data_IF_296868778812
#
_entry.id   IF_296868778812
#
_cell.length_a   1.000
_cell.length_b   1.000
_cell.length_c   1.000
_cell.angle_alpha   90.00
_cell.angle_beta   90.00
_cell.angle_gamma   90.00
#
_symmetry.space_group_name_H-M   'P 1'
#
loop_
_entity.id
_entity.type
_entity.pdbx_description
1 polymer ?
#
# COMPACT_ATOMS: atom_id res chain seq x y z
N UNK A 1 19.58 -24.79 -0.81
CA UNK A 1 19.79 -23.68 0.04
C UNK A 1 18.84 -22.47 -0.51
N UNK A 2 18.35 -22.13 1.03
CA UNK A 2 17.50 -21.00 1.31
C UNK A 2 17.81 -19.73 0.53
N UNK A 3 16.41 -19.20 -0.39
CA UNK A 3 16.64 -17.82 -0.86
C UNK A 3 16.61 -16.80 -0.14
N UNK A 4 17.25 -15.94 0.92
CA UNK A 4 17.14 -14.84 2.26
C UNK A 4 16.85 -13.99 0.92
N UNK A 5 16.15 -12.67 0.93
CA UNK A 5 16.44 -11.84 0.22
C UNK A 5 15.92 -10.62 1.38
N UNK A 6 16.74 -10.11 1.40
CA UNK A 6 16.78 -8.31 2.29
C UNK A 6 15.79 -7.30 1.80
N UNK A 7 14.15 -7.26 2.47
CA UNK A 7 13.34 -6.29 1.98
C UNK A 7 13.40 -4.93 2.41
N UNK A 8 13.61 -4.35 1.74
CA UNK A 8 13.79 -2.37 2.14
C UNK A 8 12.61 -1.95 1.70
N UNK A 9 11.77 -0.85 2.41
CA UNK A 9 11.03 0.17 2.51
C UNK A 9 11.51 1.48 2.99
N UNK A 10 11.97 2.72 2.34
CA UNK A 10 12.36 3.34 2.79
C UNK A 10 11.47 4.95 2.99
N UNK A 11 10.76 5.17 3.47
CA UNK A 11 10.40 6.39 3.66
C UNK A 11 11.08 7.67 4.19
N UNK A 12 10.76 8.96 4.03
CA UNK A 12 11.24 10.13 4.28
C UNK A 12 11.73 10.08 5.75
N UNK A 13 11.23 9.70 7.01
CA UNK A 13 11.82 9.46 8.13
C UNK A 13 11.70 7.98 8.65
N UNK A 14 11.88 6.96 8.03
CA UNK A 14 11.38 5.50 8.14
C UNK A 14 12.52 4.51 7.12
N UNK A 15 12.39 3.32 8.24
CA UNK A 15 12.94 2.48 7.08
C UNK A 15 12.77 1.18 7.56
N UNK A 16 11.43 0.80 7.00
CA UNK A 16 11.45 -0.89 7.28
C UNK A 16 11.97 -1.52 6.86
N UNK A 17 12.38 -2.69 7.32
CA UNK A 17 13.32 -3.91 6.67
C UNK A 17 12.83 -5.19 7.18
N UNK A 18 12.57 -6.30 6.19
CA UNK A 18 12.54 -8.00 6.47
C UNK A 18 13.90 -8.35 6.20
N UNK A 19 14.21 -9.73 6.23
CA UNK A 19 14.83 -10.98 5.83
C UNK A 19 13.49 -11.98 5.69
N UNK A 20 13.30 -12.23 4.25
CA UNK A 20 12.47 -13.06 3.93
C UNK A 20 13.01 -14.27 2.85
N UNK A 21 12.70 -15.39 3.24
CA UNK A 21 12.77 -16.62 2.50
C UNK A 21 11.74 -16.59 1.09
N UNK A 22 12.28 -16.29 0.51
CA UNK A 22 11.33 -16.27 -1.42
C UNK A 22 10.58 -17.47 -1.68
N UNK A 23 11.77 -18.54 -1.12
CA UNK A 23 10.44 -19.95 -1.46
C UNK A 23 9.67 -20.74 -0.55
N UNK A 24 9.29 -19.88 0.74
CA UNK A 24 8.06 -20.21 1.69
C UNK A 24 7.62 -19.02 2.48
N UNK A 25 8.54 -17.89 2.20
CA UNK A 25 7.58 -16.94 2.69
C UNK A 25 8.05 -16.41 4.62
N UNK A 26 8.70 -17.35 4.75
CA UNK A 26 8.89 -17.31 6.05
C UNK A 26 10.39 -15.80 6.71
N UNK A 27 9.57 -15.13 7.56
CA UNK A 27 10.03 -14.09 8.05
C UNK A 27 11.07 -14.16 9.69
N UNK A 28 12.38 -14.42 9.26
CA UNK A 28 13.22 -14.63 9.70
C UNK A 28 14.25 -13.70 10.99
N UNK A 29 13.65 -12.08 10.28
CA UNK A 29 13.98 -11.10 10.80
C UNK A 29 13.01 -9.73 10.34
N UNK A 30 12.52 -8.69 11.26
CA UNK A 30 12.12 -7.58 10.64
C UNK A 30 12.36 -6.54 11.67
N UNK A 31 11.59 -5.01 11.02
CA UNK A 31 12.12 -4.39 11.85
C UNK A 31 12.04 -2.87 11.12
N UNK A 32 11.89 -1.66 12.20
CA UNK A 32 11.48 -0.05 11.51
C UNK A 32 12.45 0.68 12.24
N UNK A 33 13.44 1.33 11.65
CA UNK A 33 13.92 2.52 12.15
C UNK A 33 12.91 3.61 11.73
N UNK A 34 12.73 4.35 12.93
CA UNK A 34 11.77 5.85 13.04
C UNK A 34 12.71 6.40 13.82
N UNK A 35 11.44 8.05 12.99
CA UNK A 35 12.39 9.12 13.46
C UNK A 35 13.92 9.68 13.02
N UNK A 36 13.84 9.00 11.76
CA UNK A 36 15.18 9.36 10.94
C UNK A 36 15.28 11.00 10.95
N UNK A 37 16.48 11.15 10.72
CA UNK A 37 16.97 12.72 10.87
C UNK A 37 16.53 13.70 12.01
N UNK A 38 15.97 13.05 13.15
CA UNK A 38 15.25 13.71 14.43
C UNK A 38 16.48 13.15 15.56
N UNK A 39 16.24 14.15 16.84
CA UNK A 39 16.94 13.58 17.69
C UNK A 39 17.17 12.47 18.71
N UNK A 40 15.38 11.87 18.12
CA UNK A 40 15.00 10.74 19.14
C UNK A 40 14.99 9.64 17.54
N UNK A 41 15.80 10.09 16.68
CA UNK A 41 16.21 8.47 15.83
C UNK A 41 16.38 7.18 17.10
N UNK A 42 15.57 6.12 16.23
CA UNK A 42 15.63 4.78 16.58
C UNK A 42 15.47 3.50 16.20
N UNK A 43 15.60 2.38 16.28
CA UNK A 43 15.38 0.67 15.93
C UNK A 43 14.71 0.09 16.53
N UNK A 44 13.87 -0.51 16.08
CA UNK A 44 13.09 -1.86 16.53
C UNK A 44 13.30 -2.74 15.65
N UNK A 45 13.40 -3.86 16.32
CA UNK A 45 13.39 -5.07 15.51
C UNK A 45 12.79 -6.71 16.33
N UNK A 46 12.56 -7.12 15.40
CA UNK A 46 12.17 -8.82 16.15
C UNK A 46 13.42 -9.54 15.26
N UNK A 47 14.48 -10.33 16.13
CA UNK A 47 14.77 -11.29 15.90
C UNK A 47 15.16 -11.95 17.34
N UNK A 48 14.67 -13.48 17.70
CA UNK A 48 14.65 -14.27 18.81
C UNK A 48 14.02 -13.81 19.98
N UNK A 49 13.01 -12.25 19.74
CA UNK A 49 12.25 -11.26 20.88
C UNK A 49 12.17 -10.22 19.81
N UNK A 50 12.07 -9.71 20.58
CA UNK A 50 11.88 -7.76 20.58
C UNK A 50 12.96 -7.32 20.95
N UNK A 51 13.24 -5.94 20.31
CA UNK A 51 14.86 -5.53 20.69
C UNK A 51 13.97 -3.93 20.15
N UNK A 52 15.12 -2.66 20.94
CA UNK A 52 14.87 -1.54 20.50
C UNK A 52 16.31 -1.01 21.27
N UNK A 53 16.63 0.26 20.08
CA UNK A 53 17.99 0.88 20.43
C UNK A 53 17.88 1.95 19.69
N UNK A 54 18.75 3.35 20.03
CA UNK A 54 18.71 4.35 19.92
C UNK A 54 20.04 4.55 18.48
N UNK A 55 19.53 5.53 17.74
CA UNK A 55 20.32 5.61 16.63
C UNK A 55 21.63 6.18 16.87
N UNK A 56 20.87 7.85 17.69
CA UNK A 56 21.89 8.85 18.00
C UNK A 56 20.72 9.83 17.52
N UNK A 57 21.73 11.38 17.46
CA UNK A 57 20.82 12.60 17.19
C UNK A 57 21.36 12.62 15.89
N UNK A 58 20.12 12.56 14.75
CA UNK A 58 20.23 13.36 13.27
C UNK A 58 20.17 11.99 12.47
N UNK A 59 20.65 11.10 13.28
CA UNK A 59 20.86 9.63 12.36
C UNK A 59 19.86 9.56 11.24
N UNK A 60 20.36 9.22 10.18
CA UNK A 60 19.31 8.98 8.63
C UNK A 60 19.33 7.51 8.01
N UNK A 61 19.19 7.28 6.99
CA UNK A 61 18.78 5.60 6.59
C UNK A 61 20.10 5.41 6.70
N UNK A 62 21.40 5.85 6.11
CA UNK A 62 22.74 4.71 6.13
C UNK A 62 23.05 4.39 7.47
N UNK A 63 22.82 5.47 8.39
CA UNK A 63 22.92 4.68 9.97
C UNK A 63 22.19 3.98 10.38
N UNK A 64 20.87 3.97 9.52
CA UNK A 64 19.89 3.11 10.24
C UNK A 64 20.39 1.38 9.77
N UNK A 65 20.96 1.20 8.20
CA UNK A 65 21.47 0.19 7.96
C UNK A 65 22.92 0.19 7.78
N UNK A 66 23.52 0.83 8.36
CA UNK A 66 24.48 0.32 9.35
C UNK A 66 24.68 -0.54 10.55
N UNK A 67 23.92 0.11 11.42
CA UNK A 67 23.40 -0.58 12.71
C UNK A 67 22.95 -1.58 12.12
N UNK A 68 22.00 -2.46 11.09
CA UNK A 68 21.23 -3.46 11.07
C UNK A 68 22.46 -4.22 10.11
N UNK A 69 23.43 -3.85 9.80
CA UNK A 69 24.17 -4.82 9.44
C UNK A 69 25.40 -4.97 10.45
N UNK A 70 25.84 -4.62 11.46
CA UNK A 70 26.86 -4.30 11.97
C UNK A 70 26.32 -5.10 13.43
N UNK A 71 25.00 -4.59 13.97
CA UNK A 71 24.74 -5.16 15.55
C UNK A 71 23.65 -6.11 15.05
N UNK A 72 22.94 -5.92 14.23
CA UNK A 72 21.66 -6.82 13.95
C UNK A 72 21.72 -8.12 13.30
N UNK A 73 22.40 -7.95 11.66
CA UNK A 73 22.63 -8.76 10.96
C UNK A 73 23.70 -9.68 11.98
N UNK A 74 25.09 -9.18 12.37
CA UNK A 74 25.76 -9.51 12.85
C UNK A 74 25.82 -10.79 13.85
N UNK A 75 24.94 -9.64 14.70
CA UNK A 75 24.49 -11.46 15.64
C UNK A 75 23.95 -12.78 15.72
N UNK A 76 23.37 -12.81 14.01
CA UNK A 76 23.26 -13.69 13.75
C UNK A 76 24.10 -13.93 12.34
N UNK A 77 25.01 -14.72 12.26
CA UNK A 77 25.94 -14.61 10.74
C UNK A 77 25.36 -15.34 9.70
N UNK A 78 24.82 -16.70 10.50
CA UNK A 78 23.52 -17.32 9.04
C UNK A 78 22.99 -16.89 8.46
N UNK A 79 22.08 -15.77 8.80
CA UNK A 79 21.13 -14.96 8.03
C UNK A 79 22.01 -13.99 7.18
N UNK A 80 23.30 -13.39 7.33
CA UNK A 80 23.96 -11.95 6.53
C UNK A 80 24.89 -13.40 5.64
N UNK A 81 25.46 -14.02 6.18
CA UNK A 81 25.68 -15.39 5.19
C UNK A 81 25.33 -16.09 3.89
N UNK A 82 23.55 -16.36 3.94
CA UNK A 82 22.59 -16.46 3.23
C UNK A 82 21.98 -15.52 2.75
N UNK A 83 22.16 -14.21 2.48
CA UNK A 83 21.68 -13.09 1.88
C UNK A 83 21.89 -13.09 0.85
N UNK A 84 21.06 -13.60 -0.50
CA UNK A 84 20.94 -13.43 -2.02
C UNK A 84 21.03 -12.27 -2.51
N UNK A 85 19.93 -11.69 -2.07
CA UNK A 85 20.01 -9.90 -3.00
C UNK A 85 18.65 -9.09 -1.77
N UNK A 86 18.97 -7.84 -2.71
CA UNK A 86 18.12 -6.94 -1.78
C UNK A 86 17.01 -6.97 -2.68
N UNK A 87 15.44 -6.42 -2.25
CA UNK A 87 14.39 -5.64 -3.12
C UNK A 87 14.30 -4.68 -1.95
N UNK A 88 13.87 -3.96 -3.13
CA UNK A 88 13.25 -2.24 -2.72
C UNK A 88 12.47 -1.92 -3.14
N UNK A 89 11.03 -1.39 -2.14
CA UNK A 89 9.59 -0.99 -2.48
C UNK A 89 10.34 0.43 -3.24
N UNK A 90 9.61 0.57 -4.50
CA UNK A 90 9.30 2.01 -4.93
C UNK A 90 8.21 2.14 -5.09
N UNK A 91 7.64 3.43 -4.33
CA UNK A 91 6.23 3.96 -4.64
C UNK A 91 5.82 3.84 -6.22
N UNK A 92 6.91 4.74 -6.86
CA UNK A 92 6.51 5.89 -8.46
C UNK A 92 7.39 5.25 -9.22
N UNK A 93 6.88 4.47 -10.76
CA UNK A 93 8.00 3.70 -11.64
C UNK A 93 7.72 4.54 -12.73
N UNK A 94 6.73 5.15 -12.57
CA UNK A 94 5.93 6.15 -13.94
C UNK A 94 5.09 5.24 -14.92
N UNK A 95 5.59 5.32 -16.36
CA UNK A 95 4.83 4.51 -17.78
C UNK A 95 6.03 3.64 -17.69
N UNK A 96 7.27 4.07 -17.55
CA UNK A 96 8.56 3.26 -18.26
C UNK A 96 8.71 1.75 -17.39
N UNK A 97 8.16 1.67 -15.82
CA UNK A 97 8.38 0.45 -15.44
C UNK A 97 7.03 -0.10 -15.04
N UNK A 98 6.78 -1.54 -15.98
CA UNK A 98 5.84 -1.95 -16.01
C UNK A 98 6.09 -3.33 -15.16
N UNK A 99 6.95 -3.17 -14.19
CA UNK A 99 7.03 -4.49 -13.78
C UNK A 99 8.35 -4.31 -12.85
N UNK A 100 8.56 -5.30 -11.91
CA UNK A 100 9.67 -5.05 -11.43
C UNK A 100 11.36 -5.08 -12.11
N UNK A 101 12.15 -4.54 -11.69
CA UNK A 101 13.57 -3.94 -12.34
C UNK A 101 14.79 -4.94 -11.63
N UNK A 102 15.67 -5.24 -12.10
CA UNK A 102 17.33 -5.34 -11.57
C UNK A 102 17.71 -3.84 -11.98
N UNK A 103 17.79 -3.47 -10.45
CA UNK A 103 19.01 -2.19 -10.57
C UNK A 103 20.03 -1.77 -11.03
N UNK A 104 19.81 -0.92 -12.07
CA UNK A 104 21.67 -0.68 -13.10
C UNK A 104 21.21 0.98 -12.49
N UNK A 105 22.21 1.63 -13.11
CA UNK A 105 22.22 3.02 -13.69
C UNK A 105 21.28 3.79 -14.11
N UNK A 106 20.84 2.91 -15.22
CA UNK A 106 19.58 3.44 -16.11
C UNK A 106 18.53 3.47 -15.16
N UNK A 107 18.44 2.04 -14.78
CA UNK A 107 17.23 1.84 -13.63
C UNK A 107 17.20 2.85 -12.29
N UNK A 108 18.16 3.39 -11.20
CA UNK A 108 18.09 4.32 -10.90
C UNK A 108 18.02 5.79 -11.42
N UNK A 109 18.54 5.89 -12.24
CA UNK A 109 18.24 6.90 -13.06
C UNK A 109 16.07 7.50 -13.51
N UNK A 110 16.03 5.75 -14.01
CA UNK A 110 14.44 6.37 -14.45
C UNK A 110 14.16 6.08 -13.21
N UNK A 111 14.16 5.66 -11.53
CA UNK A 111 13.43 5.57 -10.83
C UNK A 111 13.46 7.55 -9.97
N UNK A 112 15.18 8.07 -10.23
CA UNK A 112 15.33 9.73 -10.48
C UNK A 112 14.47 10.56 -11.39
N UNK A 113 13.95 10.11 -12.24
CA UNK A 113 13.11 11.15 -13.16
C UNK A 113 11.59 11.20 -13.10
N UNK A 114 11.06 9.85 -12.13
CA UNK A 114 9.99 9.49 -11.31
C UNK A 114 9.93 10.56 -9.86
N UNK A 115 10.70 10.97 -9.88
CA UNK A 115 10.60 11.77 -8.29
C UNK A 115 9.68 13.03 -8.44
N UNK A 116 9.50 13.37 -9.76
CA UNK A 116 8.81 14.78 -9.34
C UNK A 116 7.13 14.64 -9.54
N UNK A 117 6.44 12.83 -10.03
CA UNK A 117 5.82 12.36 -9.70
C UNK A 117 5.05 11.85 -8.47
N UNK A 118 6.59 11.63 -7.66
CA UNK A 118 6.30 11.26 -6.23
C UNK A 118 7.23 11.57 -5.53
N UNK A 119 7.06 13.37 -4.85
CA UNK A 119 8.26 14.31 -4.47
C UNK A 119 8.25 13.55 -3.08
N UNK A 120 7.46 13.16 -2.55
CA UNK A 120 7.83 12.81 -1.04
C UNK A 120 8.21 11.76 -0.65
N UNK A 121 8.53 10.42 -1.74
CA UNK A 121 8.40 8.79 -1.19
C UNK A 121 9.96 8.80 -2.72
N UNK A 122 10.20 9.07 -3.55
CA UNK A 122 11.16 8.78 -4.73
C UNK A 122 12.29 8.60 -4.31
N UNK A 123 12.71 10.17 -3.93
CA UNK A 123 13.72 10.40 -3.08
C UNK A 123 14.30 9.73 -2.02
N UNK A 124 13.42 9.42 -1.16
CA UNK A 124 13.88 8.91 0.30
C UNK A 124 14.04 7.45 -0.24
N UNK A 125 13.68 6.73 -1.49
CA UNK A 125 14.07 5.35 -2.05
C UNK A 125 14.92 5.27 -2.61
N UNK A 126 15.59 6.62 -3.45
CA UNK A 126 16.75 6.58 -3.81
C UNK A 126 17.75 6.51 -2.62
N UNK A 127 17.88 6.99 -1.77
CA UNK A 127 18.57 7.08 -0.56
C UNK A 127 18.68 5.86 -0.03
N UNK A 128 17.96 5.34 0.32
CA UNK A 128 17.82 3.92 0.68
C UNK A 128 18.30 2.52 -0.21
N UNK A 129 18.41 3.12 -1.54
CA UNK A 129 19.01 2.19 -2.45
C UNK A 129 20.68 2.11 -2.68
N UNK A 130 20.90 3.55 -2.71
CA UNK A 130 22.54 3.69 -2.75
C UNK A 130 23.21 3.07 -1.37
N UNK A 131 22.12 4.02 -0.59
CA UNK A 131 23.11 3.02 1.49
C UNK A 131 23.05 1.72 1.23
N UNK A 132 22.09 0.86 0.56
CA UNK A 132 21.99 -0.17 0.37
C UNK A 132 23.02 -1.28 -0.39
N UNK A 133 23.48 -0.29 -1.79
CA UNK A 133 24.29 -0.76 -2.54
C UNK A 133 25.94 -0.29 -2.21
N UNK A 134 26.20 0.58 -1.16
CA UNK A 134 26.99 0.89 -0.06
C UNK A 134 27.39 -0.26 0.63
N UNK A 135 26.22 -0.79 1.57
CA UNK A 135 26.66 -2.00 2.96
C UNK A 135 26.27 -3.10 2.17
N UNK A 136 26.07 -3.38 1.46
CA UNK A 136 25.80 -4.48 0.49
C UNK A 136 26.50 -4.56 -1.12
N UNK A 137 27.67 -4.72 -1.18
CA UNK A 137 28.42 -4.09 -2.75
C UNK A 137 28.27 -5.45 -3.55
N UNK A 138 28.19 -6.59 -3.03
CA UNK A 138 28.17 -7.62 -3.57
C UNK A 138 26.86 -8.08 -4.35
N UNK A 139 25.74 -7.77 -3.48
CA UNK A 139 24.12 -8.15 -3.91
C UNK A 139 23.51 -7.56 -4.84
N UNK A 140 22.72 -8.00 -5.66
CA UNK A 140 21.83 -7.51 -6.47
C UNK A 140 20.87 -6.71 -5.53
N UNK A 141 20.56 -5.73 -6.21
CA UNK A 141 19.40 -4.86 -5.85
C UNK A 141 18.37 -4.45 -6.79
N UNK A 142 16.72 -5.22 -6.49
CA UNK A 142 15.92 -5.20 -7.50
C UNK A 142 14.70 -4.08 -7.09
N UNK A 143 14.34 -3.20 -7.76
CA UNK A 143 13.38 -2.26 -7.06
C UNK A 143 11.79 -3.27 -8.10
N UNK A 144 10.76 -2.83 -6.41
CA UNK A 144 9.45 -3.61 -6.99
C UNK A 144 8.79 -2.38 -6.70
N UNK A 145 7.73 -1.52 -7.61
CA UNK A 145 7.01 -0.58 -8.32
C UNK A 145 5.65 -0.68 -7.80
N UNK A 146 4.86 0.05 -6.97
CA UNK A 146 3.45 -0.40 -6.40
C UNK A 146 2.58 0.33 -7.40
N UNK A 147 3.06 0.93 -8.24
CA UNK A 147 2.67 1.39 -9.79
C UNK A 147 2.67 0.05 -10.88
N UNK A 148 3.29 -0.58 -11.06
CA UNK A 148 3.56 -1.52 -11.66
C UNK A 148 2.28 -2.60 -12.63
N UNK A 149 1.82 -3.02 -10.94
CA UNK A 149 0.82 -3.91 -11.20
C UNK A 149 -0.78 -3.28 -12.15
N UNK A 150 -0.59 -1.84 -12.00
CA UNK A 150 -1.89 -1.17 -12.72
C UNK A 150 -1.41 -0.10 -14.13
N UNK A 151 -0.31 -0.78 -14.66
CA UNK A 151 0.04 -0.82 -15.83
C UNK A 151 -0.58 -1.00 -16.78
N UNK A 152 -1.60 -2.21 -16.45
CA UNK A 152 -2.58 -2.97 -17.45
C UNK A 152 -4.12 -1.82 -17.52
N UNK A 153 -3.67 -1.14 -17.08
CA UNK A 153 -5.28 -0.50 -17.25
C UNK A 153 -5.20 0.35 -18.51
N UNK A 154 -6.35 -0.13 -19.28
CA UNK A 154 -7.01 0.71 -20.60
C UNK A 154 -7.15 2.28 -20.45
N UNK A 155 -6.87 2.79 -21.47
CA UNK A 155 -6.63 4.34 -21.96
C UNK A 155 -7.61 5.14 -21.25
N UNK A 156 -9.12 4.70 -20.98
CA UNK A 156 -10.07 5.29 -20.88
C UNK A 156 -10.31 5.05 -18.96
N UNK A 157 -9.83 4.41 -18.64
CA UNK A 157 -9.63 4.43 -16.78
C UNK A 157 -8.54 5.41 -16.64
N UNK A 158 -7.42 5.06 -17.28
CA UNK A 158 -5.86 6.20 -16.87
C UNK A 158 -6.15 7.39 -16.80
N UNK A 159 -6.24 7.51 -17.96
CA UNK A 159 -6.80 8.89 -18.82
C UNK A 159 -7.82 10.20 -17.79
N UNK A 160 -7.19 11.37 -17.22
CA UNK A 160 -8.32 13.04 -16.19
C UNK A 160 -8.62 13.45 -17.81
N UNK A 161 -10.05 13.66 -17.65
CA UNK A 161 -10.57 14.38 -18.38
C UNK A 161 -10.01 15.57 -18.72
N UNK A 162 -8.81 16.00 -18.69
CA UNK A 162 -8.08 17.50 -18.80
C UNK A 162 -7.36 17.56 -20.21
N UNK A 163 -6.74 18.50 -20.25
CA UNK A 163 -6.34 18.61 -21.64
C UNK A 163 -5.57 17.72 -22.19
N UNK A 164 -5.15 17.32 -23.20
CA UNK A 164 -4.71 15.49 -23.47
C UNK A 164 -3.49 16.05 -23.37
N UNK A 165 -2.65 17.33 -23.80
CA UNK A 165 -0.94 17.57 -23.65
C UNK A 165 -0.75 17.36 -22.54
N UNK A 166 -1.56 17.64 -21.54
CA UNK A 166 -0.62 17.09 -19.89
C UNK A 166 -0.37 15.78 -19.77
N UNK A 167 -1.12 15.07 -20.36
CA UNK A 167 -0.57 13.15 -20.66
C UNK A 167 0.80 13.46 -21.48
N UNK A 168 0.40 13.58 -22.06
CA UNK A 168 1.32 13.30 -23.54
C UNK A 168 2.57 14.33 -22.96
N UNK A 169 2.90 15.04 -22.63
CA UNK A 169 4.01 15.99 -22.14
C UNK A 169 4.89 16.15 -20.64
N UNK A 170 3.28 15.78 -19.78
CA UNK A 170 4.00 15.50 -18.82
C UNK A 170 3.78 14.46 -17.68
N UNK A 171 3.32 13.54 -18.57
CA UNK A 171 3.00 11.92 -17.61
C UNK A 171 1.47 12.20 -17.13
N UNK A 172 0.53 13.13 -16.80
CA UNK A 172 -0.36 13.30 -16.27
C UNK A 172 -1.55 12.16 -16.44
N UNK A 173 -1.42 11.00 -15.44
CA UNK A 173 -2.97 10.20 -15.56
C UNK A 173 -2.41 9.30 -14.39
N UNK A 174 -3.66 8.56 -14.28
CA UNK A 174 -3.53 8.01 -12.96
C UNK A 174 -2.81 6.57 -13.40
N UNK A 175 -2.05 6.34 -12.02
CA UNK A 175 -1.28 5.37 -11.72
C UNK A 175 -1.57 4.77 -11.03
N UNK A 176 -2.27 5.07 -9.69
CA UNK A 176 -2.57 3.73 -8.81
C UNK A 176 -1.35 2.98 -8.07
N UNK A 177 -1.17 3.06 -6.77
CA UNK A 177 -0.66 2.40 -5.72
C UNK A 177 -0.98 1.11 -5.00
N UNK A 178 -0.27 0.87 -3.83
CA UNK A 178 -0.85 -0.42 -3.62
C UNK A 178 -0.71 -1.80 -4.59
N UNK A 179 -0.17 -1.67 -5.78
CA UNK A 179 -0.23 -2.83 -6.65
C UNK A 179 0.43 -3.96 -6.18
N UNK A 180 1.67 -4.03 -5.26
CA UNK A 180 1.93 -5.09 -4.47
C UNK A 180 1.12 -6.00 -4.03
N UNK A 181 0.25 -5.26 -3.39
CA UNK A 181 -0.28 -5.72 -2.46
C UNK A 181 -1.87 -6.65 -3.23
N UNK A 182 -1.74 -5.65 -4.11
CA UNK A 182 -3.20 -5.78 -4.82
C UNK A 182 -2.89 -7.32 -6.08
N UNK A 183 -1.71 -6.95 -6.15
CA UNK A 183 -1.44 -8.39 -7.10
C UNK A 183 -1.03 -9.51 -6.22
N UNK A 184 -1.23 -9.24 -5.28
CA UNK A 184 -0.88 -10.91 -3.93
C UNK A 184 -2.00 -11.31 -3.62
N UNK A 185 -3.34 -10.17 -3.75
CA UNK A 185 -4.53 -10.50 -3.06
C UNK A 185 -5.23 -11.48 -4.40
N UNK A 186 -4.86 -10.97 -5.53
CA UNK A 186 -5.45 -11.76 -6.59
C UNK A 186 -4.76 -12.87 -6.97
N UNK A 187 -3.40 -13.40 -6.78
CA UNK A 187 -3.36 -14.81 -6.64
C UNK A 187 -3.49 -15.04 -5.80
N UNK A 188 -3.71 -15.09 -3.96
CA UNK A 188 -4.33 -16.06 -2.60
C UNK A 188 -5.56 -16.10 -3.88
N UNK A 189 -6.65 -15.06 -4.22
CA UNK A 189 -7.98 -15.59 -4.89
C UNK A 189 -7.85 -16.78 -5.66
N UNK A 190 -6.96 -16.65 -6.92
CA UNK A 190 -6.71 -17.67 -7.34
C UNK A 190 -6.74 -19.10 -6.95
N UNK A 191 -6.01 -19.11 -6.16
CA UNK A 191 -5.21 -20.27 -5.17
C UNK A 191 -6.56 -20.55 -4.36
N UNK A 192 -7.53 -19.69 -3.41
CA UNK A 192 -8.56 -20.09 -2.70
C UNK A 192 -9.46 -20.78 -3.68
N UNK A 193 -9.80 -19.95 -4.61
CA UNK A 193 -10.82 -20.38 -5.95
C UNK A 193 -10.52 -21.08 -6.84
N UNK A 194 -9.43 -22.19 -6.88
CA UNK A 194 -8.13 -22.99 -8.04
C UNK A 194 -8.84 -22.96 -9.15
N UNK A 195 -8.52 -21.67 -9.32
CA UNK A 195 -8.39 -21.15 -10.86
C UNK A 195 -7.06 -20.39 -11.17
N UNK A 196 -7.01 -20.31 -12.34
CA UNK A 196 -5.71 -19.81 -13.18
C UNK A 196 -5.90 -18.29 -12.56
N UNK A 197 -4.93 -17.71 -12.86
CA UNK A 197 -5.06 -16.02 -12.12
C UNK A 197 -5.00 -15.22 -12.99
N UNK A 198 -5.47 -15.75 -14.41
CA UNK A 198 -5.96 -14.96 -15.84
C UNK A 198 -7.13 -15.40 -15.73
N UNK A 199 -8.22 -15.85 -15.18
CA UNK A 199 -9.63 -15.76 -15.20
C UNK A 199 -9.95 -15.29 -13.40
N UNK A 200 -9.05 -14.39 -12.43
CA UNK A 200 -9.88 -14.07 -11.86
C UNK A 200 -10.30 -12.77 -11.71
N UNK A 201 -11.21 -12.48 -11.27
CA UNK A 201 -12.09 -10.88 -11.66
C UNK A 201 -12.97 -10.50 -10.11
N UNK A 202 -11.69 -9.54 -9.28
CA UNK A 202 -12.90 -9.03 -7.73
C UNK A 202 -12.54 -7.83 -8.35
N UNK A 203 -12.87 -7.14 -6.75
CA UNK A 203 -12.96 -5.67 -5.94
C UNK A 203 -11.74 -6.06 -4.96
N UNK A 204 -10.94 -5.85 -4.96
CA UNK A 204 -9.70 -5.63 -3.91
C UNK A 204 -10.07 -4.28 -3.10
N UNK A 205 -10.14 -4.05 -2.05
CA UNK A 205 -10.12 -3.23 -0.73
C UNK A 205 -9.16 -3.45 -0.19
N UNK A 206 -7.83 -2.40 -0.51
CA UNK A 206 -6.40 -2.12 0.79
C UNK A 206 -6.76 -1.04 1.65
N UNK A 207 -7.33 -1.26 2.63
CA UNK A 207 -7.48 -0.03 4.07
C UNK A 207 -6.69 -0.28 4.89
N UNK A 208 -5.74 0.36 4.74
CA UNK A 208 -4.94 1.03 6.07
C UNK A 208 -5.00 2.40 6.61
N UNK A 209 -3.68 3.39 7.15
CA UNK A 209 -4.03 4.57 6.55
C UNK A 209 -3.94 5.09 5.40
N UNK A 210 -3.13 4.52 4.43
CA UNK A 210 -3.14 4.77 2.98
C UNK A 210 -4.77 3.76 2.38
N UNK A 211 -5.33 3.99 2.03
CA UNK A 211 -6.25 3.47 1.25
C UNK A 211 -6.90 3.39 -0.06
N UNK A 212 -6.61 2.21 -0.83
CA UNK A 212 -7.10 1.96 -2.11
C UNK A 212 -8.43 0.89 -2.41
N UNK A 213 -8.90 1.34 -3.68
CA UNK A 213 -9.84 -0.43 -4.40
C UNK A 213 -8.96 -0.44 -5.27
N UNK A 214 -8.96 -1.66 -5.98
CA UNK A 214 -8.49 -1.75 -7.39
C UNK A 214 -9.67 -3.00 -8.19
N UNK A 215 -10.23 -2.97 -9.34
CA UNK A 215 -10.44 -3.91 -10.16
C UNK A 215 -9.59 -4.76 -10.72
N UNK A 216 -10.04 -5.74 -10.31
CA UNK A 216 -9.28 -6.83 -11.23
C UNK A 216 -10.03 -7.88 -12.18
N UNK A 217 -9.13 -7.79 -13.53
CA UNK A 217 -10.12 -8.32 -14.86
C UNK A 217 -9.77 -9.12 -15.32
N UNK A 218 -9.55 -10.57 -15.21
CA UNK A 218 -8.61 -11.55 -15.83
C UNK A 218 -7.27 -11.31 -15.04
N UNK A 219 -6.99 -11.35 -14.06
CA UNK A 219 -5.58 -11.44 -12.85
C UNK A 219 -5.34 -9.50 -13.33
N UNK A 220 -5.77 -9.04 -13.88
CA UNK A 220 -5.08 -7.61 -14.01
C UNK A 220 -5.76 -6.41 -13.38
N UNK A 221 -5.21 -5.57 -13.39
CA UNK A 221 -5.69 -4.20 -13.39
C UNK A 221 -6.28 -3.49 -13.84
N UNK A 222 -7.65 -3.12 -13.90
CA UNK A 222 -8.34 -2.31 -15.24
C UNK A 222 -8.69 -0.90 -14.19
N UNK A 223 -9.05 -0.53 -13.39
CA UNK A 223 -9.17 0.76 -12.41
C UNK A 223 -8.45 0.63 -11.03
N UNK A 224 -8.36 1.50 -10.35
CA UNK A 224 -7.76 2.24 -9.35
C UNK A 224 -8.39 2.96 -8.73
N UNK A 225 -8.49 3.44 -7.47
CA UNK A 225 -8.95 4.34 -7.03
C UNK A 225 -7.75 5.34 -7.06
N UNK A 226 -6.52 5.27 -6.19
CA UNK A 226 -5.56 6.16 -6.33
C UNK A 226 -5.20 6.86 -7.99
N UNK A 227 -4.70 7.78 -7.40
CA UNK A 227 -4.38 8.53 -9.36
C UNK A 227 -3.16 8.46 -9.31
N UNK A 228 -2.37 10.12 -10.03
CA UNK A 228 -1.45 10.58 -10.46
C UNK A 228 -0.38 10.19 -8.94
N UNK A 229 -0.85 10.80 -7.76
CA UNK A 229 -0.39 10.53 -6.30
C UNK A 229 -1.27 9.82 -5.95
N UNK A 230 -1.00 9.29 -4.26
CA UNK A 230 -1.85 8.72 -3.51
C UNK A 230 -2.66 9.75 -2.57
N UNK A 231 -3.16 10.46 -3.23
CA UNK A 231 -3.82 11.09 -2.60
C UNK A 231 -5.46 11.43 -2.71
N UNK A 232 -5.83 11.07 -4.21
CA UNK A 232 -7.68 10.36 -4.96
C UNK A 232 -7.93 9.48 -4.31
N UNK A 233 -9.33 9.67 -4.24
CA UNK A 233 -9.83 8.24 -4.38
C UNK A 233 -10.51 7.94 -2.59
N UNK A 234 -10.73 7.06 -2.16
CA UNK A 234 -11.06 6.86 -0.74
C UNK A 234 -10.76 8.05 0.38
N UNK A 235 -11.70 8.22 1.36
CA UNK A 235 -11.38 8.46 2.66
C UNK A 235 -9.76 7.67 3.12
N UNK A 236 -8.96 8.28 4.03
CA UNK A 236 -7.70 7.61 4.38
C UNK A 236 -7.66 8.42 5.85
N UNK A 237 -6.66 7.82 6.18
CA UNK A 237 -6.06 8.24 7.78
C UNK A 237 -6.29 9.83 7.96
N UNK A 238 -5.70 10.11 7.20
CA UNK A 238 -5.24 11.49 6.85
C UNK A 238 -5.42 12.61 5.73
N UNK A 239 -5.41 11.57 4.90
CA UNK A 239 -5.34 12.33 3.43
C UNK A 239 -7.14 12.79 2.96
N UNK A 240 -7.79 13.32 2.31
CA UNK A 240 -8.77 13.82 2.10
C UNK A 240 -9.61 12.71 1.10
N UNK A 241 -8.44 11.81 -0.22
CA UNK A 241 -9.15 11.08 -1.14
C UNK A 241 -10.03 12.20 -2.12
N UNK A 242 -10.80 11.80 -2.96
CA UNK A 242 -11.94 13.00 -4.26
C UNK A 242 -12.52 14.09 -3.01
N UNK A 243 -12.17 14.82 -3.87
CA UNK A 243 -12.85 16.44 -3.98
C UNK A 243 -13.50 17.11 -4.68
N UNK A 244 -14.13 18.30 -4.72
CA UNK A 244 -13.88 19.11 -5.86
C UNK A 244 -12.68 19.90 -5.97
N UNK A 245 -12.12 19.43 -6.68
CA UNK A 245 -11.25 20.52 -7.50
C UNK A 245 -11.36 21.97 -7.16
N UNK A 246 -12.50 22.42 -7.57
CA UNK A 246 -12.74 23.71 -7.33
C UNK A 246 -12.36 24.42 -5.58
N UNK A 247 -12.30 23.56 -4.44
CA UNK A 247 -11.91 23.55 -3.34
C UNK A 247 -10.72 24.38 -2.93
N UNK A 248 -9.48 23.86 -3.70
CA UNK A 248 -8.60 24.39 -3.90
C UNK A 248 -8.67 25.93 -3.53
N UNK A 249 -9.29 26.42 -5.19
CA UNK A 249 -9.04 28.09 -5.56
C UNK A 249 -9.92 28.90 -4.28
N UNK A 250 -11.23 28.17 -3.79
CA UNK A 250 -11.78 28.49 -2.82
C UNK A 250 -11.08 28.87 -1.43
N UNK A 251 -10.60 27.62 -1.04
CA UNK A 251 -9.17 27.89 0.14
C UNK A 251 -8.37 28.61 -0.18
N UNK A 252 -8.03 29.25 -1.51
CA UNK A 252 -6.53 30.43 -1.68
C UNK A 252 -7.38 31.54 -1.77
N UNK A 253 -8.51 32.01 -2.91
CA UNK A 253 -8.76 32.72 -3.44
C UNK A 253 -9.76 33.79 -2.31
N UNK A 254 -10.39 32.67 -1.29
CA UNK A 254 -11.36 33.26 -0.67
C UNK A 254 -10.97 33.30 0.79
N UNK A 255 -10.39 32.31 1.43
CA UNK A 255 -9.64 31.92 2.51
C UNK A 255 -8.10 32.32 3.14
N UNK A 256 -7.63 33.18 1.94
CA UNK A 256 -6.24 33.36 1.53
C UNK A 256 -5.29 31.93 2.02
N UNK A 257 -5.70 31.04 2.25
CA UNK A 257 -4.54 29.90 2.34
C UNK A 257 -3.39 29.89 1.44
N UNK A 258 -2.01 29.59 1.81
CA UNK A 258 -1.10 29.18 0.88
C UNK A 258 -1.13 27.77 -0.06
N UNK A 259 -0.38 28.02 -1.41
CA UNK A 259 -1.12 26.26 -1.65
C UNK A 259 -0.18 25.57 -0.90
N UNK A 260 1.12 25.50 -0.12
CA UNK A 260 1.26 24.36 0.88
C UNK A 260 1.02 24.28 1.73
N UNK A 261 -0.39 25.29 2.46
CA UNK A 261 -0.79 24.99 3.46
C UNK A 261 -1.92 24.25 3.33
N UNK A 262 -2.82 24.04 1.92
CA UNK A 262 -3.98 23.57 1.28
C UNK A 262 -3.48 21.96 0.82
N UNK A 263 -2.12 21.95 0.58
CA UNK A 263 -1.10 20.70 0.34
C UNK A 263 -1.36 19.80 1.48
N UNK A 264 -0.19 20.56 2.91
CA UNK A 264 -0.29 19.88 3.47
C UNK A 264 -2.03 19.11 4.57
N UNK A 265 -3.22 20.50 4.53
CA UNK A 265 -4.23 20.19 4.74
C UNK A 265 -4.75 18.94 4.09
N UNK A 266 -4.69 18.93 2.97
CA UNK A 266 -5.25 17.88 1.87
C UNK A 266 -4.43 16.20 2.51
N UNK A 267 -3.44 16.60 2.86
CA UNK A 267 -2.89 15.06 2.65
C UNK A 267 -2.49 14.80 4.06
N UNK A 268 -1.75 15.64 4.99
CA UNK A 268 -1.97 15.10 6.36
C UNK A 268 -2.93 15.58 7.43
N UNK A 269 -3.66 15.95 7.35
CA UNK A 269 -4.88 17.22 8.12
C UNK A 269 -6.49 16.80 7.77
N UNK A 270 -6.76 16.13 6.72
CA UNK A 270 -7.85 15.58 6.52
C UNK A 270 -8.14 14.21 6.52
N UNK A 271 -8.94 13.57 5.96
CA UNK A 271 -9.43 11.80 6.20
C UNK A 271 -10.20 11.89 7.49
N UNK A 272 -9.97 10.38 7.91
CA UNK A 272 -10.08 10.33 9.84
C UNK A 272 -10.03 11.28 10.32
N UNK A 273 -8.65 12.34 10.64
CA UNK A 273 -8.22 13.13 11.29
C UNK A 273 -8.94 14.07 11.14
N UNK A 274 -9.05 14.80 10.23
CA UNK A 274 -9.94 15.69 9.73
C UNK A 274 -11.46 15.55 9.89
N UNK A 275 -12.01 14.15 9.97
CA UNK A 275 -13.28 14.58 9.57
C UNK A 275 -13.58 13.76 11.64
N UNK A 276 -13.04 13.43 11.98
CA UNK A 276 -12.74 13.25 14.03
C UNK A 276 -12.74 14.55 14.83
N UNK A 277 -11.64 15.53 14.00
CA UNK A 277 -10.52 16.54 15.05
C UNK A 277 -9.82 16.11 15.98
N UNK A 278 -9.89 14.78 16.05
CA UNK A 278 -9.16 14.34 17.17
C UNK A 278 -7.71 13.26 16.90
N UNK A 279 -8.41 12.38 15.88
CA UNK A 279 -6.90 11.36 15.41
C UNK A 279 -7.48 10.75 14.06
N UNK A 280 -6.54 10.04 13.36
CA UNK A 280 -6.51 9.34 12.47
C UNK A 280 -6.84 7.61 12.57
N UNK A 281 -6.65 6.96 14.07
CA UNK A 281 -7.03 6.11 14.14
C UNK A 281 -8.33 5.44 14.29
N UNK A 282 -8.29 4.37 13.29
CA UNK A 282 -9.37 3.87 12.72
C UNK A 282 -10.27 3.07 13.85
N UNK A 283 -9.63 2.79 15.14
CA UNK A 283 -10.13 2.23 16.22
C UNK A 283 -10.52 2.81 17.28
N UNK A 284 -10.15 4.33 17.18
CA UNK A 284 -11.37 5.29 17.88
C UNK A 284 -12.61 5.51 17.02
N UNK A 285 -12.85 5.34 15.73
CA UNK A 285 -13.84 5.85 15.41
C UNK A 285 -14.97 4.19 15.32
N UNK A 286 -14.14 3.20 15.44
CA UNK A 286 -14.96 2.42 15.78
C UNK A 286 -15.73 1.70 17.20
N UNK A 287 -14.70 2.25 18.32
CA UNK A 287 -15.15 2.26 19.15
C UNK A 287 -15.89 3.43 19.92
N UNK A 288 -16.14 4.32 19.51
CA UNK A 288 -17.29 5.65 19.67
C UNK A 288 -18.22 5.56 18.76
N UNK A 289 -18.23 4.89 17.39
CA UNK A 289 -19.71 4.85 16.60
C UNK A 289 -20.71 5.04 17.46
N UNK A 290 -21.49 5.84 17.12
CA UNK A 290 -22.56 5.92 17.60
C UNK A 290 -22.80 6.89 18.59
N UNK A 291 -22.04 6.77 19.84
CA UNK A 291 -21.73 7.90 21.13
C UNK A 291 -20.89 8.78 20.68
N UNK A 292 -19.81 9.05 19.60
CA UNK A 292 -19.43 10.05 19.43
C UNK A 292 -19.95 10.57 18.07
N UNK A 293 -20.21 12.21 18.17
CA UNK A 293 -21.11 12.61 17.19
C UNK A 293 -19.77 12.62 16.01
N UNK A 294 -18.80 12.70 16.19
CA UNK A 294 -17.15 12.90 15.33
C UNK A 294 -16.65 11.53 15.04
N UNK A 295 -17.13 10.57 15.72
CA UNK A 295 -16.72 9.29 15.40
C UNK A 295 -17.88 8.29 14.21
N UNK A 296 -18.85 8.84 14.53
CA UNK A 296 -20.24 8.59 13.83
C UNK A 296 -19.99 9.14 12.22
N UNK A 297 -19.58 10.52 12.09
CA UNK A 297 -19.73 11.19 11.05
C UNK A 297 -18.34 10.97 10.07
N UNK A 298 -17.41 10.59 10.65
CA UNK A 298 -16.33 9.97 10.06
C UNK A 298 -15.99 8.20 9.70
N UNK A 299 -17.28 7.46 10.08
CA UNK A 299 -17.20 6.28 9.90
C UNK A 299 -18.35 6.10 8.91
N UNK A 300 -19.10 7.14 8.72
CA UNK A 300 -20.34 7.17 7.83
C UNK A 300 -19.82 7.61 6.78
N UNK A 301 -18.68 8.99 6.52
CA UNK A 301 -18.63 9.01 5.69
C UNK A 301 -16.87 8.48 4.69
N UNK A 302 -16.39 7.64 5.71
CA UNK A 302 -15.41 6.62 5.02
C UNK A 302 -16.47 5.25 4.62
N UNK A 303 -17.40 5.05 5.04
CA UNK A 303 -17.77 3.90 4.44
C UNK A 303 -19.16 3.98 3.12
N UNK A 304 -19.61 5.15 3.38
CA UNK A 304 -20.05 5.28 2.15
C UNK A 304 -19.24 5.83 1.02
N UNK A 305 -18.35 6.59 0.89
CA UNK A 305 -17.38 6.58 -0.05
C UNK A 305 -16.76 5.32 -0.42
N UNK A 306 -16.38 4.45 0.16
CA UNK A 306 -15.37 2.80 0.08
C UNK A 306 -17.09 2.41 -0.70
N UNK A 307 -18.48 2.07 -0.23
CA UNK A 307 -19.21 1.41 -0.94
C UNK A 307 -19.44 1.92 -2.51
N UNK A 308 -19.47 3.11 -2.24
CA UNK A 308 -19.31 3.92 -3.80
C UNK A 308 -18.05 3.24 -4.87
N UNK A 309 -17.17 3.47 -4.40
CA UNK A 309 -15.90 3.14 -5.41
C UNK A 309 -16.11 1.81 -5.55
N UNK A 310 -16.59 0.72 -4.72
CA UNK A 310 -17.08 -0.73 -5.00
C UNK A 310 -18.10 -0.98 -5.78
N UNK A 311 -19.30 -0.56 -5.57
CA UNK A 311 -20.09 -0.54 -6.52
C UNK A 311 -20.05 -0.15 -8.10
N UNK A 312 -19.19 0.93 -7.97
CA UNK A 312 -18.47 1.62 -9.50
C UNK A 312 -17.92 0.77 -10.04
N UNK A 313 -17.21 -0.43 -9.33
CA UNK A 313 -15.86 -0.97 -10.24
C UNK A 313 -16.92 -2.15 -10.64
N UNK A 314 -17.97 -2.29 -10.46
CA UNK A 314 -18.70 -3.67 -11.02
C UNK A 314 -19.04 -3.11 -12.07
N UNK A 315 -19.20 -1.79 -12.77
CA UNK A 315 -18.93 -1.74 -14.09
C UNK A 315 -18.02 -1.87 -14.91
N UNK A 316 -16.59 -1.53 -14.45
CA UNK A 316 -15.67 -1.97 -15.19
C UNK A 316 -15.42 -3.49 -15.08
N UNK A 317 -16.06 -4.08 -14.23
CA UNK A 317 -15.88 -5.49 -14.87
C UNK A 317 -16.80 -6.39 -15.66
N UNK A 318 -17.54 -5.54 -16.05
CA UNK A 318 -18.72 -6.02 -16.94
C UNK A 318 -19.39 -7.42 -16.73
N UNK A 319 -20.15 -7.07 -15.23
CA UNK A 319 -20.66 -8.22 -14.15
C UNK A 319 -19.59 -9.64 -14.12
N UNK A 320 -18.60 -9.77 -13.91
CA UNK A 320 -18.02 -10.58 -14.01
C UNK A 320 -16.94 -10.67 -12.47
N UNK A 321 -17.26 -10.83 -11.16
CA UNK A 321 -17.15 -10.87 -10.11
C UNK A 321 -17.34 -12.21 -9.22
N UNK A 322 -15.90 -12.35 -9.11
CA UNK A 322 -15.68 -13.65 -8.14
C UNK A 322 -15.94 -13.59 -6.61
N UNK A 323 -15.14 -12.26 -6.60
CA UNK A 323 -15.01 -12.25 -5.05
C UNK A 323 -14.67 -10.54 -4.72
N UNK A 324 -15.51 -10.30 -3.83
CA UNK A 324 -14.79 -8.78 -3.07
C UNK A 324 -14.11 -8.66 -2.05
N UNK A 325 -12.64 -8.76 -2.09
CA UNK A 325 -11.74 -8.70 -0.68
C UNK A 325 -11.51 -7.41 -0.09
N UNK A 326 -10.69 -7.91 1.34
CA UNK A 326 -10.52 -7.11 2.47
C UNK A 326 -9.35 -7.29 2.98
N UNK A 327 -8.18 -6.24 2.72
CA UNK A 327 -6.74 -6.46 3.46
C UNK A 327 -6.30 -4.95 3.94
N UNK A 328 -5.35 -5.51 4.31
CA UNK A 328 -4.94 -4.01 5.50
C UNK A 328 -5.06 -3.98 6.99
N UNK A 329 -4.99 -3.02 7.26
CA UNK A 329 -4.84 -3.46 8.88
C UNK A 329 -6.15 -2.69 9.29
N UNK A 330 -7.02 -2.07 8.28
CA UNK A 330 -8.33 -1.67 8.35
C UNK A 330 -9.22 -2.83 7.86
N UNK A 331 -8.71 -3.03 6.55
CA UNK A 331 -9.64 -4.33 5.94
C UNK A 331 -9.69 -5.40 6.54
N UNK A 332 -8.15 -5.77 7.37
CA UNK A 332 -8.41 -7.00 7.98
C UNK A 332 -8.40 -7.17 8.88
N UNK A 333 -9.26 -6.10 10.09
CA UNK A 333 -9.27 -5.99 11.26
C UNK A 333 -10.68 -4.76 11.86
N UNK A 334 -10.90 -4.41 10.88
CA UNK A 334 -12.27 -3.86 11.31
C UNK A 334 -13.50 -4.18 10.76
N UNK A 335 -14.05 -5.20 11.31
CA UNK A 335 -15.19 -6.14 11.19
C UNK A 335 -16.39 -5.12 10.85
N UNK A 336 -16.83 -3.92 11.68
CA UNK A 336 -17.79 -2.80 11.11
C UNK A 336 -17.92 -2.27 10.29
N UNK A 337 -16.55 -1.67 9.79
CA UNK A 337 -16.38 -1.15 8.25
C UNK A 337 -16.62 -1.93 7.30
N UNK A 338 -16.15 -3.48 7.11
CA UNK A 338 -16.53 -4.33 6.12
C UNK A 338 -18.03 -4.73 6.20
N UNK A 339 -19.03 -4.85 7.45
CA UNK A 339 -20.32 -4.92 7.41
C UNK A 339 -21.08 -3.92 6.84
N UNK A 340 -21.01 -2.65 7.31
CA UNK A 340 -21.67 -1.10 7.23
C UNK A 340 -21.12 -0.98 5.20
N UNK A 341 -20.30 -1.40 5.12
CA UNK A 341 -19.84 -1.65 3.00
C UNK A 341 -20.93 -2.27 2.67
N UNK A 342 -21.07 -3.53 2.90
CA UNK A 342 -21.43 -4.37 2.27
C UNK A 342 -22.86 -4.86 2.25
N UNK A 343 -23.43 -4.39 3.51
CA UNK A 343 -24.69 -4.13 3.43
C UNK A 343 -25.29 -2.79 2.74
N UNK A 344 -24.41 -1.56 2.50
CA UNK A 344 -24.93 -0.99 1.25
C UNK A 344 -25.24 -1.34 0.11
N UNK A 345 -24.51 -2.47 -0.41
CA UNK A 345 -24.05 -3.13 -1.58
C UNK A 345 -25.11 -4.37 -2.06
N UNK A 346 -26.02 -4.68 -1.04
CA UNK A 346 -27.63 -5.80 -1.02
C UNK A 346 -27.83 -5.31 -2.30
N UNK A 347 -28.35 -4.41 -3.41
CA UNK A 347 -28.24 -4.98 -4.95
C UNK A 347 -27.84 -5.22 -6.06
N UNK A 348 -26.27 -6.16 -5.36
CA UNK A 348 -25.70 -6.98 -6.20
C UNK A 348 -26.16 -8.26 -5.62
N UNK A 349 -26.82 -9.23 -4.45
CA UNK A 349 -27.18 -9.72 -3.76
C UNK A 349 -25.95 -10.20 -2.64
N UNK A 350 -25.80 -9.23 -1.59
CA UNK A 350 -24.72 -9.71 -0.85
C UNK A 350 -25.16 -9.68 0.29
N UNK A 351 -24.67 -10.53 0.94
CA UNK A 351 -25.52 -11.35 2.15
C UNK A 351 -24.19 -11.39 3.31
N UNK A 352 -23.98 -10.55 4.31
CA UNK A 352 -23.32 -10.37 5.13
C UNK A 352 -23.62 -11.68 6.54
N UNK A 353 -22.29 -12.91 6.88
CA UNK A 353 -22.03 -13.55 7.85
C UNK A 353 -21.72 -12.55 9.08
N UNK A 354 -22.44 -11.88 9.55
CA UNK A 354 -21.84 -11.15 10.63
C UNK A 354 -21.30 -12.02 11.85
N UNK A 355 -21.09 -13.36 12.23
CA UNK A 355 -20.35 -14.07 12.87
C UNK A 355 -19.27 -14.43 11.88
N UNK A 356 -18.86 -15.29 11.00
CA UNK A 356 -17.86 -15.34 10.30
C UNK A 356 -16.94 -14.13 10.02
N UNK A 357 -17.50 -12.75 10.15
CA UNK A 357 -17.00 -11.69 9.52
C UNK A 357 -16.76 -11.10 10.78
N UNK A 358 -16.88 -11.28 12.39
CA UNK A 358 -16.49 -10.52 13.34
C UNK A 358 -15.06 -11.66 13.84
N UNK A 359 -15.30 -13.41 13.35
CA UNK A 359 -13.91 -13.91 13.60
C UNK A 359 -12.58 -13.62 12.22
N UNK A 360 -13.15 -13.23 11.13
CA UNK A 360 -12.12 -12.54 10.37
C UNK A 360 -11.27 -11.28 10.74
N UNK A 361 -10.35 -11.40 12.24
CA UNK A 361 -9.75 -10.48 12.81
C UNK A 361 -8.84 -10.74 13.65
N UNK A 362 -8.14 -10.30 13.34
CA UNK A 362 -6.08 -10.42 14.25
C UNK A 362 -5.72 -11.30 13.38
N UNK A 363 -5.64 -11.60 12.43
CA UNK A 363 -5.06 -12.64 11.89
C UNK A 363 -6.22 -14.00 11.53
N UNK A 364 -6.90 -14.07 11.81
CA UNK A 364 -8.20 -14.76 10.97
C UNK A 364 -8.36 -14.38 9.72
N UNK A 365 -8.83 -14.92 8.74
CA UNK A 365 -8.62 -15.14 7.56
C UNK A 365 -10.35 -15.65 7.10
N UNK A 366 -10.84 -15.42 6.08
CA UNK A 366 -11.86 -16.31 5.34
C UNK A 366 -13.21 -15.88 4.80
N UNK A 367 -13.81 -16.64 3.93
CA UNK A 367 -15.20 -15.77 3.36
C UNK A 367 -16.39 -15.15 4.96
N UNK A 368 -16.41 -14.07 4.44
CA UNK A 368 -17.34 -13.01 5.26
C UNK A 368 -18.64 -12.95 5.09
N UNK A 369 -19.20 -13.97 3.89
CA UNK A 369 -20.61 -13.75 3.24
C UNK A 369 -21.68 -15.11 3.59
N UNK A 370 -22.61 -15.26 3.55
CA UNK A 370 -23.14 -16.16 3.83
C UNK A 370 -23.34 -17.16 2.26
N UNK A 371 -23.54 -18.48 2.52
CA UNK A 371 -23.66 -19.68 1.68
C UNK A 371 -24.60 -19.02 0.42
N UNK A 372 -25.60 -18.31 0.75
CA UNK A 372 -27.35 -17.58 0.25
C UNK A 372 -26.31 -16.04 -0.63
N UNK A 373 -25.13 -16.07 -0.44
CA UNK A 373 -24.47 -14.63 -1.17
C UNK A 373 -24.19 -14.97 -2.32
N UNK A 374 -24.80 -14.30 -3.08
CA UNK A 374 -24.19 -14.14 -4.76
C UNK A 374 -23.25 -14.01 -5.22
N UNK A 375 -22.35 -13.29 -4.64
CA UNK A 375 -20.80 -13.26 -4.39
C UNK A 375 -20.44 -12.75 -3.35
N UNK A 376 -19.26 -13.68 -2.85
CA UNK A 376 -18.68 -13.98 -1.75
C UNK A 376 -17.75 -12.51 -1.12
N UNK A 377 -17.67 -12.59 -0.47
CA UNK A 377 -16.78 -11.26 0.63
C UNK A 377 -15.55 -12.24 1.20
N UNK A 378 -14.04 -11.60 1.05
CA UNK A 378 -13.45 -12.29 2.38
C UNK A 378 -12.55 -11.30 2.20
N UNK A 379 -11.82 -11.90 3.54
CA UNK A 379 -10.69 -11.40 4.20
C UNK A 379 -9.64 -11.76 4.44
N UNK A 380 -8.65 -11.39 3.34
CA UNK A 380 -7.27 -12.33 2.98
C UNK A 380 -6.02 -11.16 3.60
N UNK A 381 -4.89 -11.56 4.72
CA UNK A 381 -4.11 -10.41 4.74
C UNK A 381 -3.06 -10.74 3.75
N UNK A 382 -2.41 -9.16 3.13
CA UNK A 382 -1.56 -8.92 2.91
C UNK A 382 -0.21 -9.12 2.79
N UNK A 383 0.74 -9.85 2.22
CA UNK A 383 1.95 -9.95 2.29
C UNK A 383 2.76 -9.15 1.29
N UNK A 384 2.68 -8.33 0.94
CA UNK A 384 4.13 -7.30 0.52
C UNK A 384 5.24 -7.74 0.34
N UNK A 385 5.96 -7.52 1.17
CA UNK A 385 7.43 -7.95 1.47
C UNK A 385 7.79 -9.56 0.97
N UNK A 386 6.58 -11.01 0.91
CA UNK A 386 7.13 -11.69 -0.04
C UNK A 386 6.91 -11.45 -1.31
N UNK A 387 6.20 -10.75 -1.72
CA UNK A 387 5.84 -10.72 -3.62
C UNK A 387 7.38 -9.57 -3.66
N UNK A 388 7.70 -8.67 -2.90
CA UNK A 388 8.99 -8.18 -3.50
C UNK A 388 10.14 -8.78 -3.34
N UNK A 389 10.29 -10.21 -2.34
CA UNK A 389 11.17 -11.45 -1.96
C UNK A 389 11.18 -12.07 -3.18
N UNK A 390 9.59 -12.54 -3.27
CA UNK A 390 9.61 -13.38 -5.13
C UNK A 390 10.26 -12.40 -6.05
N UNK A 391 10.32 -11.76 -6.29
CA UNK A 391 10.64 -10.69 -7.57
C UNK A 391 11.88 -10.71 -7.81
N UNK A 392 12.44 -10.30 -6.47
CA UNK A 392 13.55 -10.29 -5.97
C UNK A 392 14.25 -11.59 -6.71
N UNK A 393 14.27 -12.52 -6.05
CA UNK A 393 14.76 -13.97 -6.26
C UNK A 393 14.90 -14.34 -7.83
N UNK A 394 13.84 -13.84 -8.50
CA UNK A 394 13.52 -14.26 -10.03
C UNK A 394 14.61 -13.54 -10.79
N UNK A 395 14.16 -12.19 -10.12
CA UNK A 395 15.59 -10.99 -10.93
C UNK A 395 16.68 -10.62 -11.05
N UNK A 396 16.94 -11.56 -9.72
CA UNK A 396 18.51 -11.75 -9.06
C UNK A 396 19.15 -13.44 -9.73
N UNK A 397 18.29 -14.22 -10.17
CA UNK A 397 18.45 -15.46 -10.62
C UNK A 397 18.35 -16.59 -9.45
N UNK A 398 18.66 -16.21 -8.62
CA UNK A 398 18.29 -17.06 -7.23
C UNK A 398 17.33 -18.49 -7.56
#
# INVERSE_FOLDING_TARGET
MSKLVLVLNCGSSSLKFAVVDADNGAEHLSGLAECLHLPEARIKWKLDGKHEAQLGNGAAHEEALAFMVETILASKPELSENLAAIGHRVVHGGEQFTQSALITDEVLKGIEDCATLAPLHNPAHIIGIKAAQKSFPALKNVAVFDTAFHQTMPEEAYLYALPYNLYKEHGIRRYGMHGTSHLFITREVASLLNKPVEEVNIINCHLGNGASVCAVKNGQSVDTSMGLTPLEGLVMGTRCGDIDPAIIFHLHDTLGYSVEKINTMLTKESGLAGLTEVTSDCRFVEDNYGQKEEATRAMDVFCHRLAKYVAGYTATLEGRLDAITFTGGIGENSAPIREMVLNRLGIFGIEVDSEANLKARFGGEGVITTANSRIPAMVISTNEELVIAEDTARLAGL
#
